data_IF_760491128722
#
_entry.id   IF_760491128722
#
_cell.length_a   1.000
_cell.length_b   1.000
_cell.length_c   1.000
_cell.angle_alpha   90.00
_cell.angle_beta   90.00
_cell.angle_gamma   90.00
#
_symmetry.space_group_name_H-M   'P 1'
#
loop_
_entity.id
_entity.type
_entity.pdbx_description
1 polymer ?
#
# COMPACT_ATOMS: atom_id res chain seq x y z
N UNK A 1 -6.26 34.69 -17.91
CA UNK A 1 -6.79 34.24 -19.16
C UNK A 1 -6.17 33.27 -19.86
N UNK A 2 -5.45 34.10 -20.85
CA UNK A 2 -4.02 33.39 -21.79
C UNK A 2 -3.60 31.84 -21.22
N UNK A 3 -3.13 32.41 -20.24
CA UNK A 3 -2.69 31.59 -19.87
C UNK A 3 -2.72 29.83 -19.13
N UNK A 4 -4.46 30.14 -18.67
CA UNK A 4 -5.37 29.07 -18.60
C UNK A 4 -5.32 28.03 -19.77
N UNK A 5 -5.66 28.90 -21.14
CA UNK A 5 -6.05 28.55 -22.07
C UNK A 5 -4.95 28.00 -22.61
N UNK A 6 -3.47 28.01 -22.46
CA UNK A 6 -2.50 27.69 -22.91
C UNK A 6 -2.11 26.17 -22.35
N UNK A 7 -2.46 26.50 -20.83
CA UNK A 7 -2.64 24.62 -20.26
C UNK A 7 -3.65 23.93 -20.98
N UNK A 8 -4.69 24.26 -20.56
CA UNK A 8 -5.62 23.34 -21.23
C UNK A 8 -5.88 22.96 -22.84
N UNK A 9 -4.67 23.43 -23.65
CA UNK A 9 -4.31 22.81 -25.17
C UNK A 9 -2.70 22.07 -24.77
N UNK A 10 -1.93 22.42 -23.94
CA UNK A 10 -1.26 21.56 -23.75
C UNK A 10 -1.46 20.29 -22.99
N UNK A 11 -2.33 20.03 -22.34
CA UNK A 11 -2.91 18.59 -21.23
C UNK A 11 -3.66 18.20 -22.67
N UNK A 12 -4.55 18.73 -23.52
CA UNK A 12 -4.94 18.30 -24.48
C UNK A 12 -4.23 17.28 -25.29
N UNK A 13 -3.45 17.96 -26.00
CA UNK A 13 -2.21 17.43 -26.58
C UNK A 13 -1.35 16.63 -25.84
N UNK A 14 -0.98 16.31 -24.69
CA UNK A 14 -0.59 15.62 -24.09
C UNK A 14 -1.36 14.25 -23.56
N UNK A 15 -2.91 13.90 -23.49
CA UNK A 15 -3.90 13.25 -23.40
C UNK A 15 -3.93 12.58 -24.85
N UNK A 16 -3.60 13.02 -25.58
CA UNK A 16 -3.96 12.30 -27.33
C UNK A 16 -2.51 11.63 -27.70
N UNK A 17 -1.64 12.25 -27.32
CA UNK A 17 -0.41 11.66 -27.22
C UNK A 17 0.31 10.16 -26.64
N UNK A 18 -0.77 10.24 -25.17
CA UNK A 18 -1.04 9.01 -24.27
C UNK A 18 -1.89 7.98 -24.74
N UNK A 19 -2.77 8.41 -25.64
CA UNK A 19 -4.02 7.73 -25.97
C UNK A 19 -3.15 6.72 -27.38
N UNK A 20 -2.85 7.46 -28.25
CA UNK A 20 -1.73 7.11 -28.87
C UNK A 20 -0.46 5.83 -28.42
N UNK A 21 0.18 6.21 -27.64
CA UNK A 21 1.26 5.45 -26.76
C UNK A 21 0.50 4.10 -26.53
N UNK A 22 -0.66 4.06 -25.61
CA UNK A 22 -1.15 3.19 -25.28
C UNK A 22 -1.83 2.42 -26.10
N UNK A 23 -2.40 2.44 -27.27
CA UNK A 23 -2.93 1.83 -28.18
C UNK A 23 -1.63 0.99 -29.17
N UNK A 24 -0.66 1.97 -29.33
CA UNK A 24 0.79 0.61 -29.68
C UNK A 24 1.47 -0.16 -28.87
N UNK A 25 1.05 -0.07 -27.45
CA UNK A 25 1.06 -1.15 -26.01
C UNK A 25 0.49 -2.09 -26.28
N UNK A 26 -1.01 -1.79 -26.55
CA UNK A 26 -2.27 -2.61 -26.84
C UNK A 26 -2.49 -3.74 -27.89
N UNK A 27 -2.02 -3.07 -29.61
CA UNK A 27 -1.29 -4.19 -30.34
C UNK A 27 0.00 -4.60 -29.96
N UNK A 28 1.49 -4.05 -29.48
CA UNK A 28 2.47 -4.67 -29.61
C UNK A 28 2.14 -6.09 -28.05
N UNK A 29 1.44 -6.24 -27.43
CA UNK A 29 1.36 -6.75 -26.35
C UNK A 29 0.27 -7.98 -26.12
N UNK A 30 -0.60 -7.79 -26.75
CA UNK A 30 -2.45 -8.13 -27.16
C UNK A 30 -2.80 -8.27 -26.71
N UNK A 31 -3.02 -7.14 -25.39
CA UNK A 31 -3.95 -7.06 -23.97
C UNK A 31 -4.72 -6.04 -23.94
N UNK A 32 -5.68 -6.51 -23.10
CA UNK A 32 -6.87 -5.62 -23.36
C UNK A 32 -6.66 -3.77 -22.63
N UNK A 33 -7.46 -2.96 -23.33
CA UNK A 33 -7.24 -1.20 -22.83
C UNK A 33 -7.80 -1.56 -21.22
N UNK A 34 -8.14 -2.69 -20.74
CA UNK A 34 -8.94 -2.47 -19.15
C UNK A 34 -7.38 -3.08 -18.89
N UNK A 35 -6.77 -3.80 -18.83
CA UNK A 35 -5.35 -4.24 -18.59
C UNK A 35 -4.32 -3.40 -18.33
N UNK A 36 -4.09 -2.74 -19.69
CA UNK A 36 -3.38 -1.88 -19.12
C UNK A 36 -3.71 -0.21 -18.82
N UNK A 37 -4.58 0.37 -18.93
CA UNK A 37 -5.11 1.12 -17.67
C UNK A 37 -5.32 0.65 -16.46
N UNK A 38 -5.42 -0.39 -15.73
CA UNK A 38 -5.80 -0.71 -14.47
C UNK A 38 -3.83 -0.96 -14.41
N UNK A 39 -2.94 -1.20 -15.05
CA UNK A 39 -1.80 -0.85 -14.77
C UNK A 39 -1.16 0.44 -14.39
N UNK A 40 -1.59 1.38 -15.29
CA UNK A 40 -1.66 3.03 -15.44
C UNK A 40 -2.22 3.15 -14.00
N UNK A 41 -3.42 2.90 -13.99
CA UNK A 41 -4.55 3.50 -13.28
C UNK A 41 -3.98 2.31 -12.10
N UNK A 42 -3.04 1.20 -11.09
CA UNK A 42 -3.07 1.16 -10.10
C UNK A 42 -2.13 1.94 -9.49
N UNK A 43 -1.35 3.03 -10.03
CA UNK A 43 -0.32 3.56 -9.63
C UNK A 43 -1.05 4.97 -9.14
N UNK A 44 -2.61 5.05 -9.43
CA UNK A 44 -3.07 6.57 -9.20
C UNK A 44 -4.63 6.24 -8.53
N UNK A 45 -5.15 5.09 -8.23
CA UNK A 45 -6.14 4.30 -7.31
C UNK A 45 -5.72 3.67 -6.11
N UNK A 46 -5.22 3.84 -5.58
CA UNK A 46 -4.85 4.03 -4.06
C UNK A 46 -6.55 4.31 -3.64
N UNK A 47 -6.94 2.97 -2.72
CA UNK A 47 -7.81 3.42 -1.95
C UNK A 47 -7.50 4.13 -0.64
N UNK A 48 -8.06 5.32 -0.55
CA UNK A 48 -7.64 5.56 0.47
C UNK A 48 -8.37 4.71 2.03
N UNK A 49 -7.87 4.71 3.03
CA UNK A 49 -7.89 3.43 3.71
C UNK A 49 -9.28 3.94 4.35
N UNK A 50 -10.55 2.82 3.81
CA UNK A 50 -11.92 3.39 3.86
C UNK A 50 -11.60 3.42 5.38
N UNK A 51 -12.71 4.45 5.81
CA UNK A 51 -12.60 5.45 7.80
C UNK A 51 -13.86 3.42 7.93
N UNK A 52 -13.37 2.84 8.72
CA UNK A 52 -14.28 2.05 9.37
C UNK A 52 -15.69 2.40 9.51
N UNK A 53 -16.38 1.63 8.80
CA UNK A 53 -18.01 1.77 8.63
C UNK A 53 -18.38 1.03 9.95
N UNK A 54 -19.57 1.68 10.13
CA UNK A 54 -20.40 0.49 11.23
C UNK A 54 -21.41 -0.03 10.32
N UNK A 55 -21.52 -0.27 8.89
CA UNK A 55 -22.40 -1.78 8.81
C UNK A 55 -20.90 -2.23 8.60
N UNK A 56 -19.87 -2.14 8.01
CA UNK A 56 -18.75 -3.36 8.32
C UNK A 56 -18.31 -3.93 9.53
N UNK A 57 -18.44 -3.06 10.61
CA UNK A 57 -18.13 -3.25 12.03
C UNK A 57 -19.41 -4.32 12.53
N UNK A 58 -20.80 -4.22 11.97
CA UNK A 58 -21.34 -5.05 12.56
C UNK A 58 -21.60 -6.54 11.80
N UNK A 59 -21.47 -6.19 10.75
CA UNK A 59 -21.12 -7.88 9.67
C UNK A 59 -19.80 -8.67 10.32
N UNK A 60 -18.81 -7.74 10.73
CA UNK A 60 -17.61 -8.31 10.76
C UNK A 60 -17.65 -9.05 12.14
N UNK A 61 -18.49 -8.12 13.30
CA UNK A 61 -18.92 -9.08 14.74
C UNK A 61 -20.23 -9.93 14.13
N UNK A 62 -20.92 -9.96 14.05
CA UNK A 62 -22.26 -11.23 13.27
C UNK A 62 -21.11 -12.01 12.51
N UNK A 63 -20.38 -11.56 11.39
CA UNK A 63 -19.42 -13.12 10.98
C UNK A 63 -18.84 -13.87 12.39
N UNK A 64 -18.06 -12.89 12.92
CA UNK A 64 -17.12 -13.53 14.31
C UNK A 64 -17.89 -14.19 15.06
N UNK A 65 -19.02 -13.83 15.60
CA UNK A 65 -20.14 -14.75 16.27
C UNK A 65 -20.70 -16.12 15.50
N UNK A 66 -21.07 -15.71 14.17
CA UNK A 66 -21.45 -17.26 13.62
C UNK A 66 -20.57 -18.02 13.24
N UNK A 67 -19.24 -17.47 12.61
CA UNK A 67 -18.55 -18.47 12.33
C UNK A 67 -17.52 -18.89 13.31
N UNK A 68 -17.11 -18.64 14.53
CA UNK A 68 -16.21 -19.17 15.19
C UNK A 68 -16.49 -20.80 15.51
N UNK A 69 -17.74 -21.16 14.92
CA UNK A 69 -18.14 -22.90 15.47
C UNK A 69 -18.13 -23.27 14.42
N UNK A 70 -17.73 -22.97 12.87
CA UNK A 70 -18.40 -23.37 11.65
C UNK A 70 -16.95 -23.96 11.19
N UNK A 71 -17.42 -25.27 10.67
CA UNK A 71 -16.36 -25.79 10.27
C UNK A 71 -15.71 -24.85 8.53
N UNK A 72 -14.56 -24.74 8.33
CA UNK A 72 -13.59 -24.24 7.43
C UNK A 72 -14.69 -24.84 6.06
N UNK A 73 -14.96 -23.42 5.30
CA UNK A 73 -15.72 -24.34 4.12
C UNK A 73 -17.44 -23.92 4.21
N UNK A 74 -18.17 -24.25 5.29
CA UNK A 74 -19.49 -23.90 5.71
C UNK A 74 -19.94 -22.33 6.05
N UNK A 75 -18.41 -21.29 6.20
CA UNK A 75 -18.74 -20.17 6.54
C UNK A 75 -20.20 -19.49 5.80
N UNK A 76 -20.47 -18.57 6.52
CA UNK A 76 -21.69 -17.62 6.19
C UNK A 76 -21.27 -17.01 5.05
N UNK A 77 -21.90 -16.43 3.84
CA UNK A 77 -21.15 -15.52 3.02
C UNK A 77 -21.92 -14.00 3.52
N UNK A 78 -21.33 -12.91 2.88
CA UNK A 78 -21.84 -11.73 3.29
C UNK A 78 -22.87 -11.12 2.86
N UNK A 79 -23.83 -11.91 2.27
CA UNK A 79 -25.18 -11.78 1.65
C UNK A 79 -25.78 -12.20 2.72
N UNK A 80 -25.77 -13.12 3.62
CA UNK A 80 -26.46 -14.01 4.57
C UNK A 80 -26.32 -13.29 6.05
N UNK A 81 -24.93 -12.56 5.82
CA UNK A 81 -24.41 -12.22 7.40
C UNK A 81 -24.66 -10.72 7.16
N UNK A 82 -25.23 -9.98 6.27
CA UNK A 82 -26.20 -8.42 5.91
C UNK A 82 -27.40 -9.03 6.26
N UNK A 83 -28.01 -9.92 6.23
CA UNK A 83 -29.21 -10.52 6.66
C UNK A 83 -29.83 -10.59 7.84
N UNK A 84 -28.42 -11.41 8.36
CA UNK A 84 -28.60 -11.70 9.57
C UNK A 84 -28.22 -10.33 10.67
N UNK A 85 -27.56 -9.00 10.34
CA UNK A 85 -27.34 -8.00 11.05
C UNK A 85 -28.94 -7.10 10.68
N UNK A 86 -29.17 -7.84 9.90
CA UNK A 86 -30.58 -6.78 9.28
C UNK A 86 -31.54 -6.82 9.79
N UNK A 87 -31.87 -8.70 10.42
CA UNK A 87 -32.64 -9.04 11.26
C UNK A 87 -32.73 -9.26 12.68
N UNK A 88 -31.13 -8.74 13.40
CA UNK A 88 -31.01 -8.89 14.70
C UNK A 88 -31.49 -7.47 15.56
N UNK A 89 -32.45 -7.61 16.43
CA UNK A 89 -33.14 -7.07 17.55
C UNK A 89 -31.86 -6.07 18.38
N UNK A 90 -30.89 -6.35 18.50
CA UNK A 90 -29.84 -5.67 19.51
C UNK A 90 -28.95 -5.17 18.78
N UNK A 91 -28.54 -5.32 17.47
CA UNK A 91 -27.88 -4.57 16.39
C UNK A 91 -29.01 -3.34 15.66
N UNK A 92 -29.94 -3.87 15.77
CA UNK A 92 -31.08 -2.43 15.59
C UNK A 92 -31.02 -1.45 16.64
N UNK A 93 -31.06 -2.08 18.05
CA UNK A 93 -31.30 -0.90 19.49
C UNK A 93 -29.60 -0.30 19.95
N UNK A 94 -28.60 -0.31 19.09
CA UNK A 94 -27.58 -0.17 19.72
C UNK A 94 -27.56 1.44 20.08
N UNK A 95 -26.92 1.34 21.22
CA UNK A 95 -26.38 3.26 22.09
C UNK A 95 -25.74 3.46 21.04
N UNK A 96 -25.22 4.84 21.15
CA UNK A 96 -23.78 5.77 20.18
C UNK A 96 -22.68 4.91 20.86
N UNK A 97 -22.64 4.23 22.36
CA UNK A 97 -21.50 4.32 22.90
C UNK A 97 -21.10 2.77 22.36
N UNK A 98 -21.99 2.07 22.45
CA UNK A 98 -21.84 0.47 21.54
C UNK A 98 -21.50 0.27 20.04
N UNK A 99 -22.31 1.87 19.63
CA UNK A 99 -21.78 1.63 18.44
C UNK A 99 -20.23 1.91 17.73
N UNK A 100 -19.94 3.25 18.61
CA UNK A 100 -18.42 3.30 18.85
C UNK A 100 -17.26 2.36 19.02
N UNK A 101 -17.72 1.33 20.22
CA UNK A 101 -16.97 0.02 20.59
C UNK A 101 -16.89 -1.20 19.35
N UNK A 102 -17.77 -1.21 18.50
CA UNK A 102 -17.61 -2.06 17.48
C UNK A 102 -16.89 -1.29 16.39
N UNK A 103 -16.71 -0.16 16.01
CA UNK A 103 -15.77 0.47 15.29
C UNK A 103 -14.46 0.43 15.96
N UNK A 104 -14.63 0.92 17.15
CA UNK A 104 -13.40 0.49 18.03
C UNK A 104 -12.59 -1.20 17.56
N UNK A 105 -13.37 -2.28 17.56
CA UNK A 105 -13.05 -3.63 17.63
C UNK A 105 -12.70 -4.37 16.42
N UNK A 106 -13.58 -3.70 15.58
CA UNK A 106 -12.70 -3.66 14.30
C UNK A 106 -11.47 -3.10 13.86
N UNK A 107 -11.38 -1.40 13.94
CA UNK A 107 -10.10 -0.76 14.14
C UNK A 107 -8.86 -1.38 14.63
N UNK A 108 -8.91 -2.11 15.77
CA UNK A 108 -7.62 -3.27 16.54
C UNK A 108 -7.88 -3.86 15.72
N UNK A 109 -8.72 -4.68 15.09
CA UNK A 109 -8.58 -6.41 14.53
C UNK A 109 -8.05 -5.69 12.98
N UNK A 110 -8.42 -5.02 12.49
CA UNK A 110 -7.74 -4.04 11.03
C UNK A 110 -5.75 -3.91 11.72
N UNK A 111 -5.68 -3.31 12.78
CA UNK A 111 -4.58 -3.35 12.97
C UNK A 111 -3.78 -3.98 13.21
N UNK A 112 -4.17 -5.09 14.27
CA UNK A 112 -3.35 -5.97 14.18
C UNK A 112 -3.15 -6.73 12.74
N UNK A 113 -3.94 -6.98 12.13
CA UNK A 113 -4.06 -7.54 10.69
C UNK A 113 -2.81 -7.20 9.95
N UNK A 114 -3.09 -5.96 9.76
CA UNK A 114 -1.66 -5.33 9.28
C UNK A 114 -0.66 -5.15 9.69
N UNK A 115 -0.03 -5.69 10.90
CA UNK A 115 1.40 -6.31 11.17
C UNK A 115 1.64 -7.35 10.94
N UNK A 116 0.48 -8.62 11.22
CA UNK A 116 0.41 -10.44 11.16
C UNK A 116 0.45 -10.81 9.91
N UNK A 117 -0.59 -10.07 8.97
CA UNK A 117 -0.67 -11.12 7.18
C UNK A 117 0.02 -10.19 6.24
N UNK A 118 1.03 -11.06 5.88
CA UNK A 118 1.50 -10.99 4.31
C UNK A 118 0.58 -11.68 3.54
N UNK A 119 -0.32 -11.17 3.32
CA UNK A 119 -1.77 -11.50 2.68
C UNK A 119 -1.31 -11.82 0.98
N UNK A 120 -0.64 -11.32 0.10
CA UNK A 120 -0.35 -11.34 -1.03
C UNK A 120 1.12 -10.36 -1.13
N UNK A 121 2.06 -10.77 -2.17
CA UNK A 121 3.44 -9.92 -2.45
C UNK A 121 2.84 -8.76 -3.12
N UNK A 122 1.87 -8.76 -4.31
CA UNK A 122 1.14 -7.36 -4.64
C UNK A 122 0.65 -6.66 -3.26
N UNK A 123 -0.06 -6.99 -2.24
CA UNK A 123 -0.80 -6.03 -1.07
C UNK A 123 0.28 -6.06 -0.27
N UNK A 124 1.74 -6.71 0.49
CA UNK A 124 2.59 -6.33 0.54
C UNK A 124 3.57 -5.11 0.33
N UNK A 125 4.12 -5.25 -1.24
CA UNK A 125 4.15 -4.22 -2.10
C UNK A 125 3.60 -3.03 -2.01
N UNK A 126 2.42 -3.30 -1.67
CA UNK A 126 1.52 -1.68 -1.63
C UNK A 126 1.43 -1.40 -0.20
N UNK A 127 1.70 -2.09 0.30
CA UNK A 127 1.99 -1.95 2.23
C UNK A 127 3.40 -0.71 2.44
N UNK A 128 4.13 -1.24 2.15
CA UNK A 128 5.05 -0.55 1.85
C UNK A 128 5.52 0.71 1.18
N UNK A 129 4.58 0.69 0.33
CA UNK A 129 4.28 2.13 -0.64
C UNK A 129 3.29 2.85 0.22
N UNK A 130 2.90 2.87 0.76
CA UNK A 130 1.39 3.47 1.55
C UNK A 130 2.53 3.77 3.05
N UNK A 131 2.87 2.68 3.75
CA UNK A 131 3.97 3.01 4.46
C UNK A 131 4.74 4.37 4.56
N UNK A 132 5.91 4.05 3.33
CA UNK A 132 6.35 5.11 3.11
C UNK A 132 5.31 6.60 2.56
N UNK A 133 4.61 6.20 2.06
CA UNK A 133 3.79 7.78 1.75
C UNK A 133 3.07 7.98 3.13
N UNK A 134 2.90 7.23 4.15
CA UNK A 134 2.68 7.89 5.52
C UNK A 134 3.55 8.40 5.64
N UNK A 135 4.80 8.07 6.06
CA UNK A 135 6.33 8.88 6.64
C UNK A 135 6.49 9.89 5.72
N UNK A 136 5.81 10.14 4.66
CA UNK A 136 6.02 11.36 3.68
C UNK A 136 4.54 11.45 3.24
N UNK A 137 3.69 12.37 3.52
CA UNK A 137 2.00 13.01 3.05
C UNK A 137 2.76 13.35 1.51
N UNK A 138 2.06 12.98 0.68
CA UNK A 138 1.51 12.85 -0.76
C UNK A 138 2.69 12.53 -1.70
N UNK A 139 2.14 11.12 -2.22
CA UNK A 139 2.39 10.82 -3.28
C UNK A 139 3.43 10.68 -4.23
N UNK A 140 3.61 9.81 -4.94
CA UNK A 140 5.29 9.31 -5.15
C UNK A 140 6.57 9.01 -4.72
N UNK A 141 7.50 8.11 -4.84
CA UNK A 141 8.96 8.09 -4.36
C UNK A 141 8.95 9.23 -4.77
N UNK A 142 9.15 10.37 -5.68
CA UNK A 142 9.63 11.61 -5.98
C UNK A 142 9.36 12.44 -5.16
N UNK A 143 8.09 12.49 -3.78
CA UNK A 143 7.77 13.71 -3.20
C UNK A 143 8.73 13.34 -1.83
N UNK A 144 8.67 12.26 -2.03
CA UNK A 144 9.69 11.72 -0.30
C UNK A 144 11.02 12.40 -0.78
N UNK A 145 11.88 12.47 -1.78
CA UNK A 145 13.30 12.60 -2.39
C UNK A 145 13.04 13.94 -2.43
N UNK A 146 12.14 14.95 -2.67
CA UNK A 146 11.92 16.56 -2.85
C UNK A 146 11.99 17.01 -1.41
N UNK A 147 11.17 15.88 -0.70
CA UNK A 147 11.15 16.66 1.00
C UNK A 147 12.59 16.60 1.13
N UNK A 148 13.35 15.37 1.41
CA UNK A 148 14.47 15.47 1.73
C UNK A 148 15.52 16.50 0.93
N UNK A 149 15.66 15.98 0.54
CA UNK A 149 15.60 18.04 -0.55
C UNK A 149 15.69 19.26 0.05
N UNK A 150 14.29 19.39 0.15
CA UNK A 150 14.02 20.62 0.94
C UNK A 150 14.50 20.77 1.65
N UNK A 151 14.20 19.27 3.27
CA UNK A 151 15.26 19.40 3.95
C UNK A 151 16.66 20.16 4.04
N UNK A 152 17.37 19.34 3.13
CA UNK A 152 19.13 19.41 3.05
C UNK A 152 19.03 21.27 2.86
N UNK A 153 18.43 21.22 2.09
CA UNK A 153 18.51 23.00 1.73
C UNK A 153 18.08 24.13 2.32
N UNK A 154 17.32 23.55 3.62
CA UNK A 154 16.70 24.69 4.75
C UNK A 154 17.57 24.46 5.97
N UNK A 155 18.48 23.12 6.24
CA UNK A 155 19.30 23.19 7.14
C UNK A 155 20.01 22.69 7.03
N UNK A 156 21.22 22.07 5.72
CA UNK A 156 22.35 21.59 5.55
C UNK A 156 22.39 19.82 6.02
N UNK A 157 20.82 19.71 6.42
CA UNK A 157 20.87 18.17 6.85
C UNK A 157 21.33 17.04 5.47
N UNK A 158 22.44 15.90 5.72
CA UNK A 158 22.40 15.33 4.66
C UNK A 158 21.51 13.93 5.36
N UNK A 159 20.69 13.28 4.51
CA UNK A 159 20.21 12.67 4.43
C UNK A 159 20.09 11.29 3.63
N UNK A 160 20.29 9.50 4.08
CA UNK A 160 19.81 9.25 2.80
C UNK A 160 18.94 7.87 3.10
N UNK A 161 17.98 7.28 2.25
CA UNK A 161 17.10 6.64 2.51
C UNK A 161 17.36 5.41 0.99
N UNK A 162 17.39 4.08 2.17
CA UNK A 162 16.91 3.11 1.23
C UNK A 162 15.65 1.97 1.36
N UNK A 163 15.27 1.46 -0.05
CA UNK A 163 13.91 1.21 0.32
C UNK A 163 14.18 -0.32 -0.43
N UNK A 164 14.35 -1.16 -0.06
CA UNK A 164 14.55 -2.83 -0.67
C UNK A 164 13.47 -3.71 -0.08
N UNK A 165 13.06 -5.01 -0.97
CA UNK A 165 12.32 -5.73 -0.63
C UNK A 165 13.05 -6.56 -0.09
N UNK A 166 12.19 -7.24 1.35
CA UNK A 166 12.77 -8.08 2.17
C UNK A 166 12.72 -9.58 1.17
N UNK A 167 12.36 -9.97 0.22
CA UNK A 167 12.40 -10.68 -0.25
C UNK A 167 11.93 -11.28 -2.30
N UNK A 168 12.27 -12.08 -2.80
CA UNK A 168 12.67 -12.73 -3.74
C UNK A 168 11.65 -12.05 -4.81
N UNK A 169 10.12 -12.94 -3.70
CA UNK A 169 9.27 -12.44 -4.78
C UNK A 169 8.62 -11.80 -4.94
N UNK A 170 8.72 -10.34 -4.56
CA UNK A 170 8.42 -8.98 -4.44
C UNK A 170 8.08 -8.32 -5.35
N UNK A 171 7.35 -7.87 -6.05
CA UNK A 171 7.26 -7.06 -7.37
C UNK A 171 7.93 -5.69 -7.23
N UNK A 172 8.42 -5.50 -5.74
CA UNK A 172 8.74 -4.04 -5.80
C UNK A 172 10.37 -3.70 -6.04
N UNK A 173 10.57 -2.77 -7.02
CA UNK A 173 11.95 -2.60 -7.37
C UNK A 173 12.77 -1.76 -6.19
N UNK A 174 13.70 -2.37 -5.52
CA UNK A 174 14.48 -1.48 -4.64
C UNK A 174 15.27 0.24 -5.23
N UNK A 175 14.83 0.71 -4.20
CA UNK A 175 15.67 2.29 -5.18
C UNK A 175 16.16 3.00 -3.66
N UNK A 176 17.01 3.78 -4.16
CA UNK A 176 17.62 4.95 -3.03
C UNK A 176 17.41 5.94 -3.77
N UNK A 177 17.96 7.32 -2.57
CA UNK A 177 18.19 9.01 -2.40
C UNK A 177 19.08 9.09 -1.30
N UNK A 178 20.02 9.89 -1.76
CA UNK A 178 20.77 10.72 -1.14
C UNK A 178 20.50 12.35 -1.59
N UNK A 179 20.79 12.79 -0.31
CA UNK A 179 20.27 14.52 -0.54
C UNK A 179 21.79 14.61 -0.51
N UNK A 180 22.07 15.97 -1.67
CA UNK A 180 23.01 16.89 -2.34
C UNK A 180 25.00 15.67 -2.14
N UNK A 181 25.43 15.49 -1.64
CA UNK A 181 27.31 14.72 -2.24
C UNK A 181 26.91 13.34 -1.05
N UNK A 182 25.31 13.24 -0.68
CA UNK A 182 25.28 11.56 0.30
C UNK A 182 25.63 10.09 -0.58
N UNK A 183 25.23 10.81 -1.33
CA UNK A 183 25.41 9.42 -2.94
C UNK A 183 27.24 9.24 -2.66
N UNK A 184 27.88 10.65 -2.82
CA UNK A 184 29.63 10.59 -2.99
C UNK A 184 29.87 9.60 -1.80
N UNK A 185 29.26 10.22 -0.15
CA UNK A 185 29.76 9.11 1.04
C UNK A 185 30.40 7.98 0.93
N UNK A 186 29.59 7.31 0.09
CA UNK A 186 29.32 5.93 -0.21
C UNK A 186 30.28 5.26 -0.93
N UNK A 187 30.85 5.79 -1.77
CA UNK A 187 32.28 5.88 -2.63
C UNK A 187 33.23 6.55 -2.05
N UNK A 188 33.33 7.75 -1.22
CA UNK A 188 34.15 8.38 -0.77
C UNK A 188 35.02 7.67 0.41
N UNK A 189 34.01 7.21 1.07
CA UNK A 189 34.44 6.36 2.48
C UNK A 189 34.64 5.01 2.48
N UNK A 190 33.80 4.32 2.23
CA UNK A 190 33.32 2.63 1.69
C UNK A 190 34.42 2.27 0.18
N UNK A 191 34.40 3.06 -0.88
CA UNK A 191 35.11 2.45 -1.95
C UNK A 191 34.20 1.91 -2.52
N UNK A 192 32.76 2.14 -2.24
CA UNK A 192 31.69 1.25 -2.90
C UNK A 192 30.87 2.35 -3.87
N UNK A 193 30.12 1.97 -4.67
CA UNK A 193 28.97 3.02 -5.01
C UNK A 193 27.71 2.78 -4.19
N UNK A 194 27.06 3.82 -4.40
CA UNK A 194 25.90 3.64 -3.78
C UNK A 194 24.54 2.87 -4.11
N UNK A 195 24.93 2.33 -4.97
CA UNK A 195 23.94 1.43 -6.12
C UNK A 195 24.20 -0.37 -5.58
N UNK A 196 25.42 -0.78 -5.36
CA UNK A 196 26.55 -1.54 -4.93
C UNK A 196 26.08 -1.83 -3.47
N UNK A 197 25.84 -0.97 -3.06
CA UNK A 197 25.57 -1.23 -1.51
C UNK A 197 24.05 -1.33 -1.38
N UNK A 198 23.20 -0.39 -2.32
CA UNK A 198 21.54 -1.38 -2.09
C UNK A 198 21.39 -2.59 -2.27
N UNK A 199 22.49 -3.26 -3.58
CA UNK A 199 22.05 -4.50 -3.76
C UNK A 199 22.79 -5.49 -2.87
N UNK A 200 23.60 -4.93 -1.92
CA UNK A 200 24.40 -6.39 -0.97
C UNK A 200 23.29 -5.85 -0.10
N UNK A 201 22.42 -4.85 0.50
CA UNK A 201 21.77 -4.88 1.46
C UNK A 201 20.22 -5.39 0.84
N UNK A 202 19.62 -5.37 0.00
CA UNK A 202 18.87 -5.88 -0.26
C UNK A 202 19.10 -7.73 -0.78
N UNK A 203 20.04 -8.07 -0.94
CA UNK A 203 20.67 -9.58 -1.00
C UNK A 203 20.53 -10.52 0.61
N UNK A 204 21.42 -9.25 1.83
CA UNK A 204 21.35 -9.44 2.95
C UNK A 204 20.06 -9.71 3.91
N UNK A 205 19.03 -8.44 2.99
CA UNK A 205 17.62 -8.28 3.63
C UNK A 205 16.70 -9.67 3.11
N UNK A 206 17.00 -10.02 2.07
CA UNK A 206 16.49 -11.31 1.21
C UNK A 206 17.07 -12.57 2.07
N UNK A 207 17.92 -12.41 2.63
CA UNK A 207 18.53 -14.12 3.08
C UNK A 207 18.11 -13.88 4.26
N UNK A 208 17.87 -12.94 5.19
CA UNK A 208 17.21 -12.91 6.83
C UNK A 208 16.14 -14.15 7.06
N UNK A 209 15.65 -14.44 5.66
CA UNK A 209 14.57 -15.64 6.04
C UNK A 209 13.09 -15.22 7.35
N UNK A 210 13.86 -14.49 8.36
CA UNK A 210 12.83 -13.74 9.77
C UNK A 210 11.16 -13.21 9.74
N UNK A 211 11.07 -12.55 8.28
CA UNK A 211 9.98 -12.62 8.15
C UNK A 211 8.88 -14.37 7.93
N UNK A 212 9.28 -14.93 8.58
CA UNK A 212 8.63 -16.15 8.99
C UNK A 212 8.34 -16.58 10.24
N UNK A 213 8.90 -15.80 11.01
CA UNK A 213 8.43 -16.22 12.37
C UNK A 213 7.48 -14.86 13.33
N UNK A 214 6.19 -15.18 12.89
CA UNK A 214 4.95 -15.58 14.31
C UNK A 214 3.89 -16.33 13.43
N UNK A 215 4.46 -17.09 12.76
CA UNK A 215 3.29 -18.78 12.19
C UNK A 215 3.37 -19.89 13.35
N UNK A 216 4.08 -19.59 14.12
CA UNK A 216 4.07 -21.33 14.85
C UNK A 216 3.95 -20.93 15.92
N UNK A 217 2.84 -20.15 16.66
CA UNK A 217 2.32 -20.28 17.90
C UNK A 217 0.81 -19.82 17.20
N UNK A 218 -0.09 -20.17 17.45
CA UNK A 218 -2.03 -20.50 17.36
C UNK A 218 -1.87 -20.72 16.02
N UNK A 219 -2.26 -22.19 15.38
CA UNK A 219 -2.50 -23.63 14.82
C UNK A 219 -3.53 -23.41 16.07
N UNK A 220 -4.05 -23.20 17.02
CA UNK A 220 -5.27 -23.21 18.32
C UNK A 220 -6.03 -22.10 18.30
N UNK A 221 -7.15 -22.11 18.28
CA UNK A 221 -8.42 -21.53 18.17
C UNK A 221 -8.93 -20.86 17.16
#
# INVERSE_FOLDING_TARGET
METTKRLHDAVAIYLDEQKLKIRSLLRAHNVTPKYINNIIGSDTKYCTLRKVQLTNALIHAKAKEMNTNQPVGSRYTLVELREMVANDPQMKKLTRDEKAGYIAALTEHCEQNITNVRGNNMVAARDVLLTTERVCVDLTSFFVFQKLDDLCICTGTYATIFVIHGHINDTIQSSMHGTDNSEDFWEDVYDIPMADYLQQYEQWACTQNQIMLLMSSHSLC
#
